data_IF_416224440020
#
_entry.id   IF_416224440020
#
_cell.length_a   1.000
_cell.length_b   1.000
_cell.length_c   1.000
_cell.angle_alpha   90.00
_cell.angle_beta   90.00
_cell.angle_gamma   90.00
#
_symmetry.space_group_name_H-M   'P 1'
#
loop_
_entity.id
_entity.type
_entity.pdbx_description
1 polymer ?
#
# COMPACT_ATOMS: atom_id res chain seq x y z
N UNK A 1 8.04 21.33 14.19
CA UNK A 1 6.92 21.50 12.72
C UNK A 1 7.29 22.42 12.14
N UNK A 2 7.20 22.66 10.63
CA UNK A 2 7.53 23.21 9.54
C UNK A 2 6.85 24.82 9.86
N UNK A 3 7.86 25.65 10.36
CA UNK A 3 7.48 26.85 10.49
C UNK A 3 6.70 27.55 9.58
N UNK A 4 7.10 27.02 8.28
CA UNK A 4 6.36 27.94 7.13
C UNK A 4 4.96 26.97 6.93
N UNK A 5 3.77 27.56 6.47
CA UNK A 5 2.67 27.14 6.02
C UNK A 5 3.35 26.60 4.29
N UNK A 6 2.41 25.26 4.45
CA UNK A 6 3.06 24.58 2.99
C UNK A 6 1.93 24.90 2.38
N UNK A 7 2.01 24.98 1.29
CA UNK A 7 0.75 25.46 0.32
C UNK A 7 1.04 24.35 -1.42
N UNK A 8 2.23 23.35 -1.08
CA UNK A 8 2.32 22.76 -2.26
C UNK A 8 1.58 20.98 -2.48
N UNK A 9 0.27 20.98 -1.75
CA UNK A 9 0.11 19.19 -1.79
C UNK A 9 0.22 18.51 -3.09
N UNK A 10 0.00 19.32 -4.05
CA UNK A 10 0.45 18.82 -5.34
C UNK A 10 1.88 18.08 -5.66
N UNK A 11 2.72 18.30 -5.19
CA UNK A 11 4.18 17.93 -5.03
C UNK A 11 4.26 16.70 -4.20
N UNK A 12 3.70 16.77 -2.93
CA UNK A 12 3.47 15.76 -1.90
C UNK A 12 2.55 16.05 -0.73
N UNK A 13 1.68 15.29 -0.11
CA UNK A 13 1.16 15.58 1.60
C UNK A 13 1.79 14.97 2.37
N UNK A 14 1.98 15.38 3.31
CA UNK A 14 2.54 15.69 4.80
C UNK A 14 2.08 13.79 5.06
N UNK A 15 2.67 13.21 5.99
CA UNK A 15 1.71 11.97 6.16
C UNK A 15 1.49 12.29 7.53
N UNK A 16 0.30 11.93 7.91
CA UNK A 16 -0.44 12.01 9.65
C UNK A 16 0.50 11.02 10.05
N UNK A 17 0.84 11.60 11.27
CA UNK A 17 1.20 10.96 12.54
C UNK A 17 0.91 9.70 12.86
N UNK A 18 -0.12 8.89 12.48
CA UNK A 18 -1.15 7.86 12.59
C UNK A 18 -0.78 6.78 11.91
N UNK A 19 -0.32 7.90 10.23
CA UNK A 19 -0.30 6.21 9.34
C UNK A 19 1.07 6.28 9.73
N UNK A 20 1.87 7.01 10.05
CA UNK A 20 3.22 6.87 10.15
C UNK A 20 3.46 5.50 11.29
N UNK A 21 2.71 5.61 12.24
CA UNK A 21 2.85 4.67 13.54
C UNK A 21 2.13 3.35 12.73
N UNK A 22 1.09 3.40 12.14
CA UNK A 22 0.61 2.34 11.27
C UNK A 22 1.39 1.28 10.79
N UNK A 23 1.95 2.39 10.01
CA UNK A 23 3.11 1.60 8.81
C UNK A 23 4.48 0.72 9.72
N UNK A 24 4.49 1.63 11.00
CA UNK A 24 5.76 0.86 11.55
C UNK A 24 5.53 -0.13 12.73
N UNK A 25 3.79 -0.05 13.29
CA UNK A 25 3.28 -1.65 14.67
C UNK A 25 2.87 -2.60 13.29
N UNK A 26 2.70 -2.81 11.89
CA UNK A 26 2.51 -3.40 10.96
C UNK A 26 4.12 -4.18 10.23
N UNK A 27 5.33 -2.91 10.36
CA UNK A 27 6.61 -3.60 9.98
C UNK A 27 7.18 -4.01 11.09
N UNK A 28 6.66 -4.28 12.04
CA UNK A 28 7.10 -5.00 13.84
C UNK A 28 6.26 -6.05 13.30
N UNK A 29 4.73 -5.80 13.00
CA UNK A 29 3.55 -7.30 13.58
C UNK A 29 4.13 -8.58 12.76
N UNK A 30 4.14 -8.05 11.22
CA UNK A 30 4.30 -8.74 10.36
C UNK A 30 5.29 -9.09 9.48
N UNK A 31 6.65 -9.25 10.22
CA UNK A 31 8.25 -9.28 9.55
C UNK A 31 8.65 -10.56 8.62
N UNK A 32 7.33 -11.29 8.77
CA UNK A 32 7.72 -12.75 7.94
C UNK A 32 7.57 -12.42 6.31
N UNK A 33 7.68 -13.61 5.55
CA UNK A 33 7.52 -13.61 3.62
C UNK A 33 6.18 -14.00 4.28
N UNK A 34 5.26 -13.08 3.27
CA UNK A 34 3.64 -13.44 2.71
C UNK A 34 3.54 -14.82 2.34
N UNK A 35 4.94 -15.29 1.70
CA UNK A 35 4.61 -16.56 0.73
C UNK A 35 5.58 -17.95 1.44
N UNK A 36 5.75 -17.78 2.29
CA UNK A 36 5.66 -18.43 3.55
C UNK A 36 4.73 -19.68 3.97
N UNK A 37 4.85 -20.33 3.75
CA UNK A 37 3.54 -21.45 4.16
C UNK A 37 3.45 -21.67 6.04
N UNK A 38 4.55 -21.06 6.91
CA UNK A 38 4.49 -21.54 8.39
C UNK A 38 3.47 -20.08 8.66
N UNK A 39 3.22 -20.55 10.03
CA UNK A 39 2.03 -19.70 10.83
C UNK A 39 2.12 -18.15 10.69
N UNK A 40 3.69 -17.89 10.49
CA UNK A 40 4.06 -16.16 10.92
C UNK A 40 3.77 -15.41 9.09
N UNK A 41 4.05 -16.45 8.23
CA UNK A 41 3.70 -16.05 6.79
C UNK A 41 2.67 -16.17 6.62
N UNK A 42 1.81 -16.99 7.23
CA UNK A 42 0.23 -17.02 6.87
C UNK A 42 -0.51 -15.70 7.42
N UNK A 43 -0.14 -15.51 8.66
CA UNK A 43 -0.51 -14.18 9.22
C UNK A 43 0.05 -12.98 8.18
N UNK A 44 1.04 -12.54 7.90
CA UNK A 44 1.79 -11.50 7.05
C UNK A 44 0.95 -11.29 5.80
N UNK A 45 0.47 -12.89 4.88
CA UNK A 45 0.10 -12.75 3.97
C UNK A 45 -1.87 -12.00 4.07
N UNK A 46 -2.30 -13.12 5.76
CA UNK A 46 -3.80 -12.73 5.84
C UNK A 46 -4.15 -10.69 6.06
N UNK A 47 -2.69 -9.78 6.64
CA UNK A 47 -2.62 -8.73 6.72
C UNK A 47 -3.09 -8.08 5.30
N UNK A 48 -1.92 -8.70 3.95
CA UNK A 48 -2.08 -7.81 3.19
C UNK A 48 -3.24 -7.78 2.26
N UNK A 49 -4.26 -9.36 2.33
CA UNK A 49 -5.27 -9.36 1.77
C UNK A 49 -6.31 -8.20 2.83
N UNK A 50 -6.24 -8.50 3.71
CA UNK A 50 -6.91 -7.32 4.51
C UNK A 50 -7.07 -5.87 3.98
N UNK A 51 -5.70 -5.55 3.85
CA UNK A 51 -5.17 -4.29 3.36
C UNK A 51 -5.83 -4.00 2.26
N UNK A 52 -5.97 -5.05 1.03
CA UNK A 52 -6.32 -5.32 -0.41
C UNK A 52 -7.89 -4.90 -0.26
N UNK A 53 -8.75 -5.93 0.66
CA UNK A 53 -10.27 -5.52 0.98
C UNK A 53 -10.78 -4.32 0.82
N UNK A 54 -9.83 -3.80 2.11
CA UNK A 54 -9.92 -2.27 2.42
C UNK A 54 -10.24 -1.20 1.32
N UNK A 55 -9.08 -1.28 0.35
CA UNK A 55 -9.06 -0.55 -0.44
C UNK A 55 -9.73 -0.48 -1.65
N UNK A 56 -10.13 -1.92 -1.69
CA UNK A 56 -11.40 -2.74 -3.14
C UNK A 56 -12.67 -1.64 -2.56
N UNK A 57 -13.05 -1.69 -1.37
CA UNK A 57 -13.86 -1.41 -1.02
C UNK A 57 -14.31 0.28 -0.98
N UNK A 58 -13.22 0.88 -0.53
CA UNK A 58 -12.97 2.35 -0.65
C UNK A 58 -12.78 2.94 -2.28
N UNK A 59 -12.78 2.08 -2.99
CA UNK A 59 -13.08 2.04 -4.64
C UNK A 59 -13.72 1.93 -5.11
N UNK A 60 -14.87 0.80 -4.67
CA UNK A 60 -15.66 0.42 -4.95
C UNK A 60 -15.71 -0.95 -6.00
N UNK A 61 -14.49 -1.63 -5.96
CA UNK A 61 -13.86 -2.53 -6.56
C UNK A 61 -14.08 -3.67 -6.07
N UNK A 62 -13.77 -4.88 -7.20
CA UNK A 62 -13.46 -6.65 -6.80
C UNK A 62 -12.02 -6.20 -6.22
N UNK A 63 -11.36 -7.18 -5.07
CA UNK A 63 -10.46 -7.05 -4.19
C UNK A 63 -9.48 -7.46 -4.99
N UNK A 64 -9.89 -8.37 -6.18
CA UNK A 64 -9.38 -9.68 -6.84
C UNK A 64 -8.55 -8.49 -8.52
N UNK A 65 -9.00 -7.05 -8.40
CA UNK A 65 -8.64 -5.84 -9.17
C UNK A 65 -7.93 -5.03 -8.80
N UNK A 66 -7.01 -5.41 -7.35
CA UNK A 66 -6.21 -4.11 -6.32
C UNK A 66 -5.03 -5.18 -6.67
N UNK A 67 -3.56 -4.37 -7.51
CA UNK A 67 -2.54 -4.85 -7.52
C UNK A 67 -1.59 -3.73 -6.68
N UNK A 68 -0.49 -3.80 -5.78
CA UNK A 68 0.36 -3.06 -5.07
C UNK A 68 1.67 -2.96 -5.87
N UNK A 69 1.76 -1.67 -5.99
CA UNK A 69 2.69 -1.35 -6.73
C UNK A 69 3.87 -0.42 -6.14
N UNK A 70 4.69 0.13 -6.27
CA UNK A 70 5.52 0.95 -5.78
C UNK A 70 5.09 2.54 -5.70
N UNK A 71 4.55 2.59 -6.70
CA UNK A 71 3.63 4.08 -6.82
C UNK A 71 3.10 3.97 -8.42
N UNK A 72 2.45 5.21 -8.32
CA UNK A 72 1.67 5.91 -9.92
C UNK A 72 2.89 5.24 -10.97
N UNK A 73 4.21 5.81 -11.00
CA UNK A 73 4.99 5.79 -12.50
C UNK A 73 5.49 4.30 -12.23
N UNK A 74 5.56 3.63 -11.51
CA UNK A 74 5.09 1.89 -12.28
C UNK A 74 4.02 1.17 -12.59
N UNK A 75 3.04 1.85 -11.91
CA UNK A 75 1.51 1.00 -12.16
C UNK A 75 1.13 1.51 -13.80
N UNK A 76 1.62 2.41 -13.75
CA UNK A 76 1.19 3.49 -15.34
C UNK A 76 1.92 2.73 -16.65
N UNK A 77 3.14 2.53 -16.00
CA UNK A 77 3.95 1.44 -16.77
C UNK A 77 3.75 0.17 -17.28
N UNK A 78 3.42 -0.04 -16.14
CA UNK A 78 2.71 -1.74 -16.12
C UNK A 78 1.61 -2.00 -17.51
N UNK A 79 0.86 -1.05 -17.17
CA UNK A 79 -0.49 -1.11 -18.24
C UNK A 79 -0.18 -0.92 -19.40
N UNK A 80 0.77 0.20 -19.56
CA UNK A 80 1.38 0.49 -20.99
C UNK A 80 2.24 -0.71 -21.42
N UNK A 81 3.07 -0.91 -20.73
CA UNK A 81 3.69 -2.01 -21.38
C UNK A 81 2.63 -3.24 -22.04
N UNK A 82 1.83 -3.82 -20.94
CA UNK A 82 1.13 -4.39 -21.21
C UNK A 82 0.12 -4.67 -22.67
N UNK A 83 -0.17 -3.52 -22.94
CA UNK A 83 -0.99 -3.15 -24.13
C UNK A 83 0.00 -2.81 -25.53
N UNK A 84 1.27 -2.89 -25.40
CA UNK A 84 1.98 -2.31 -26.76
C UNK A 84 3.24 -3.65 -26.86
N UNK A 85 3.05 -4.73 -25.87
CA UNK A 85 3.78 -6.05 -26.22
C UNK A 85 2.60 -7.30 -26.24
#
# INVERSE_FOLDING_TARGET
MIETKYFDNAATTFCYPEVLKEVMDNAIAYPANPSATHREGREAKAKLEECRASFASSLNVEPATIYFTSGATESIQIVLASLLL
#
